data_IF_505424975001
#
_entry.id   IF_505424975001
#
_cell.length_a   1.000
_cell.length_b   1.000
_cell.length_c   1.000
_cell.angle_alpha   90.00
_cell.angle_beta   90.00
_cell.angle_gamma   90.00
#
_symmetry.space_group_name_H-M   'P 1'
#
loop_
_entity.id
_entity.type
_entity.pdbx_description
1 polymer ?
#
# COMPACT_ATOMS: atom_id res chain seq x y z
N UNK A 1 15.58 18.29 8.36
CA UNK A 1 15.40 18.61 7.31
C UNK A 1 14.04 18.21 6.79
N UNK A 2 13.63 18.84 5.94
CA UNK A 2 11.47 18.62 5.62
C UNK A 2 11.78 17.78 4.58
N UNK A 3 11.25 16.84 4.28
CA UNK A 3 10.87 15.81 3.14
C UNK A 3 9.65 15.60 2.78
N UNK A 4 9.06 16.25 1.36
CA UNK A 4 7.63 16.43 1.05
C UNK A 4 8.23 16.47 -0.57
N UNK A 5 6.91 16.43 -1.21
CA UNK A 5 6.47 16.13 -2.82
C UNK A 5 7.35 17.35 -3.46
N UNK A 6 7.89 18.04 -2.50
CA UNK A 6 8.62 18.72 -3.74
C UNK A 6 10.32 19.13 -3.04
N UNK A 7 10.59 18.59 -2.26
CA UNK A 7 12.18 18.25 -1.46
C UNK A 7 11.98 16.98 -0.67
N UNK A 8 12.67 16.02 -1.60
CA UNK A 8 12.70 14.61 -0.97
C UNK A 8 14.93 14.07 -0.98
N UNK A 9 15.14 14.36 0.51
CA UNK A 9 16.47 13.47 0.21
C UNK A 9 16.17 12.44 0.75
N UNK A 10 15.12 11.63 1.31
CA UNK A 10 14.82 9.97 1.39
C UNK A 10 13.77 9.56 0.59
N UNK A 11 13.49 8.55 0.49
CA UNK A 11 12.55 7.44 0.31
C UNK A 11 11.49 7.10 1.22
N UNK A 12 10.17 7.76 0.68
CA UNK A 12 9.40 7.78 1.59
C UNK A 12 9.31 6.19 2.05
N UNK A 13 8.91 5.38 1.45
CA UNK A 13 8.26 3.94 1.85
C UNK A 13 9.13 3.22 2.87
N UNK A 14 10.59 3.25 3.04
CA UNK A 14 11.24 3.05 4.08
C UNK A 14 11.23 3.52 5.79
N UNK A 15 10.90 4.62 5.40
CA UNK A 15 10.43 5.49 6.45
C UNK A 15 9.32 5.12 6.79
N UNK A 16 8.41 4.96 6.39
CA UNK A 16 6.92 4.42 6.57
C UNK A 16 6.74 3.06 7.36
N UNK A 17 8.02 2.53 6.76
CA UNK A 17 7.92 0.66 7.62
C UNK A 17 8.92 0.96 8.46
N UNK A 18 9.62 1.00 8.57
CA UNK A 18 10.78 1.56 9.80
C UNK A 18 10.01 2.21 10.88
N UNK A 19 8.91 3.37 10.74
CA UNK A 19 8.52 3.84 12.01
C UNK A 19 6.75 3.29 12.46
N UNK A 20 6.71 2.09 11.64
CA UNK A 20 5.66 1.24 12.30
C UNK A 20 4.01 1.76 11.61
N UNK A 21 4.75 2.68 10.72
CA UNK A 21 3.08 3.02 9.97
C UNK A 21 2.56 2.24 9.05
N UNK A 22 3.00 1.38 8.27
CA UNK A 22 2.19 0.44 7.46
C UNK A 22 3.63 -0.58 7.14
N UNK A 23 3.09 -1.86 6.45
CA UNK A 23 3.60 -2.39 5.39
C UNK A 23 3.51 -2.46 4.12
N UNK A 24 4.79 -2.79 3.17
CA UNK A 24 4.74 -2.86 1.55
C UNK A 24 3.33 -3.13 1.10
N UNK A 25 2.77 -2.58 0.21
CA UNK A 25 1.96 -3.31 -0.56
C UNK A 25 1.59 -3.87 -2.20
N UNK A 26 1.21 -4.67 -2.63
CA UNK A 26 1.07 -5.49 -3.90
C UNK A 26 1.44 -4.23 -4.84
N UNK A 27 1.25 -2.97 -5.03
CA UNK A 27 1.27 -1.88 -5.83
C UNK A 27 2.71 -1.75 -5.85
N UNK A 28 3.39 -2.18 -4.70
CA UNK A 28 5.51 -1.70 -4.87
C UNK A 28 5.79 -0.81 -4.19
N UNK A 29 4.92 0.41 -4.71
CA UNK A 29 5.63 1.71 -4.32
C UNK A 29 4.51 2.51 -3.12
N UNK A 30 3.52 1.52 -2.34
CA UNK A 30 2.54 2.36 -1.28
C UNK A 30 2.75 1.42 -0.38
N UNK A 31 2.91 1.92 1.05
CA UNK A 31 2.65 1.43 2.23
C UNK A 31 1.67 1.95 3.12
N UNK A 32 0.56 0.34 3.08
CA UNK A 32 -0.27 0.53 3.91
C UNK A 32 -0.44 0.57 5.04
N UNK A 33 -0.76 1.37 5.91
CA UNK A 33 -1.42 1.65 7.06
C UNK A 33 -2.75 0.82 7.12
N UNK A 34 -2.59 0.25 8.09
CA UNK A 34 -3.66 -1.36 9.40
C UNK A 34 -5.09 -0.33 8.92
N UNK A 35 -5.29 0.75 9.29
CA UNK A 35 -6.58 1.68 9.88
C UNK A 35 -6.92 2.84 8.04
N UNK A 36 -5.70 2.91 7.36
CA UNK A 36 -6.22 3.97 6.59
C UNK A 36 -5.54 3.29 5.11
N UNK A 37 -5.64 1.83 4.99
CA UNK A 37 -5.01 1.38 3.90
C UNK A 37 -3.73 2.27 3.00
N UNK A 38 -3.76 2.48 1.84
CA UNK A 38 -2.50 3.40 1.30
C UNK A 38 -2.93 4.97 1.19
N UNK A 39 -4.54 5.17 1.38
CA UNK A 39 -5.08 6.08 1.32
C UNK A 39 -4.35 7.43 2.22
N UNK A 40 -2.83 8.13 1.87
CA UNK A 40 -2.42 8.84 2.38
C UNK A 40 -1.41 9.37 1.32
N UNK A 41 -1.09 10.26 2.05
CA UNK A 41 0.63 10.93 1.84
C UNK A 41 1.31 11.03 2.82
N UNK A 42 2.62 10.87 2.56
CA UNK A 42 3.06 11.01 3.90
C UNK A 42 4.75 12.52 3.63
N UNK A 43 4.95 12.16 4.36
CA UNK A 43 6.41 13.57 5.08
C UNK A 43 6.81 12.95 5.93
N UNK A 44 8.58 13.24 5.82
CA UNK A 44 9.04 13.61 6.90
C UNK A 44 9.72 14.35 7.18
N UNK A 45 10.20 14.66 8.86
CA UNK A 45 11.33 15.28 9.04
C UNK A 45 12.51 14.36 9.84
N UNK A 46 13.74 14.83 9.17
CA UNK A 46 14.99 14.29 9.86
C UNK A 46 15.28 14.87 10.97
N UNK A 47 15.72 14.50 11.74
CA UNK A 47 16.39 15.37 13.05
C UNK A 47 17.35 15.04 13.78
N UNK A 48 18.85 15.59 14.57
CA UNK A 48 19.33 15.35 15.40
C UNK A 48 18.95 15.17 16.94
N UNK A 49 17.50 15.51 17.10
CA UNK A 49 16.87 15.55 18.18
C UNK A 49 16.72 14.28 18.29
N UNK A 50 17.27 13.30 19.70
CA UNK A 50 17.54 12.09 20.69
C UNK A 50 16.10 11.92 20.45
N UNK A 51 15.45 11.14 19.70
CA UNK A 51 13.89 10.61 19.77
C UNK A 51 14.17 8.79 20.20
N UNK A 52 13.00 8.07 20.64
CA UNK A 52 12.79 7.07 20.77
C UNK A 52 12.94 6.65 19.19
N UNK A 53 12.78 5.01 18.84
CA UNK A 53 12.24 5.07 17.64
C UNK A 53 11.06 3.79 17.60
N UNK A 54 10.24 3.95 16.98
CA UNK A 54 9.07 3.10 16.47
C UNK A 54 9.72 1.46 16.12
N UNK A 55 8.88 0.64 16.26
CA UNK A 55 9.14 -0.72 15.73
C UNK A 55 8.15 -0.72 14.40
N UNK A 56 8.79 -1.40 13.34
CA UNK A 56 7.78 -2.03 11.99
C UNK A 56 6.95 -2.86 12.72
N UNK A 57 5.44 -2.80 11.70
CA UNK A 57 4.71 -4.03 12.07
C UNK A 57 3.80 -4.64 10.94
N UNK A 58 3.75 -5.65 11.38
CA UNK A 58 2.71 -7.09 11.29
C UNK A 58 1.51 -7.19 11.29
N UNK A 59 0.37 -6.80 10.42
CA UNK A 59 -0.85 -6.49 10.17
C UNK A 59 -1.27 -7.66 9.31
N UNK A 60 -0.47 -8.62 8.34
CA UNK A 60 -0.86 -9.83 7.76
C UNK A 60 -0.95 -9.24 6.57
N UNK A 61 -0.44 -8.14 5.86
CA UNK A 61 -0.72 -7.27 4.82
C UNK A 61 0.36 -7.91 3.57
N UNK A 62 1.07 -8.96 3.72
CA UNK A 62 1.45 -10.06 2.80
C UNK A 62 0.46 -10.54 2.61
N UNK A 63 0.14 -11.90 3.16
CA UNK A 63 -0.93 -12.62 3.28
C UNK A 63 -2.16 -12.40 2.39
N UNK A 64 -2.49 -11.06 2.90
CA UNK A 64 -3.82 -10.19 2.33
C UNK A 64 -3.49 -10.30 0.40
N UNK A 65 -2.50 -9.19 0.05
CA UNK A 65 -1.73 -9.36 -0.95
C UNK A 65 -1.47 -9.95 -2.33
N UNK A 66 -0.96 -11.27 -1.58
CA UNK A 66 -1.15 -12.92 -2.21
C UNK A 66 -2.15 -12.44 -3.06
N UNK A 67 -3.13 -12.98 -2.38
CA UNK A 67 -4.87 -13.31 -2.57
C UNK A 67 -5.33 -12.44 -3.08
N UNK A 68 -5.74 -10.87 -2.73
CA UNK A 68 -6.24 -9.93 -3.07
C UNK A 68 -6.44 -9.70 -4.67
N UNK A 69 -5.27 -9.50 -5.47
CA UNK A 69 -4.94 -8.53 -6.43
C UNK A 69 -5.45 -7.65 -7.17
N UNK A 70 -6.71 -7.36 -6.09
CA UNK A 70 -8.21 -6.13 -6.56
C UNK A 70 -7.29 -5.12 -7.43
N UNK A 71 -6.24 -4.31 -6.98
CA UNK A 71 -5.78 -2.78 -7.78
C UNK A 71 -4.99 -3.62 -8.60
N UNK A 72 -4.64 -4.72 -9.27
CA UNK A 72 -3.79 -5.28 -10.19
C UNK A 72 -5.15 -5.42 -11.20
N UNK A 73 -6.03 -5.69 -11.10
CA UNK A 73 -7.67 -6.00 -11.99
C UNK A 73 -7.94 -5.17 -12.29
N UNK A 74 -7.77 -3.45 -11.24
CA UNK A 74 -8.49 -2.52 -11.62
C UNK A 74 -7.74 -1.57 -12.15
N UNK A 75 -6.28 -1.55 -12.47
CA UNK A 75 -5.19 -0.86 -12.52
C UNK A 75 -5.78 -0.25 -13.97
N UNK A 76 -5.93 0.54 -14.85
CA UNK A 76 -6.04 1.17 -16.07
C UNK A 76 -4.88 1.16 -17.06
N UNK A 77 -3.62 1.41 -16.26
CA UNK A 77 -2.38 1.40 -17.13
C UNK A 77 -1.96 -0.49 -16.91
N UNK A 78 -2.42 -0.99 -16.53
CA UNK A 78 -2.01 -2.81 -16.53
C UNK A 78 -0.68 -2.67 -15.85
N UNK A 79 0.00 -1.78 -15.01
CA UNK A 79 0.74 -1.59 -14.19
C UNK A 79 0.91 -2.69 -13.16
N UNK A 80 -0.02 -2.65 -12.51
CA UNK A 80 0.18 -3.85 -11.29
C UNK A 80 0.87 -5.17 -11.57
N UNK A 81 1.73 -6.06 -10.97
CA UNK A 81 1.50 -7.22 -11.36
C UNK A 81 0.86 -8.53 -10.46
N UNK A 82 0.77 -9.30 -11.01
CA UNK A 82 -0.32 -10.34 -10.60
C UNK A 82 0.33 -11.46 -9.96
N UNK A 83 1.98 -11.44 -9.72
CA UNK A 83 2.34 -12.36 -9.21
C UNK A 83 1.77 -12.53 -7.80
N UNK A 84 2.11 -14.12 -7.36
CA UNK A 84 1.73 -14.16 -5.87
C UNK A 84 2.46 -13.98 -4.80
N UNK A 85 3.69 -14.17 -5.29
CA UNK A 85 4.76 -13.12 -4.13
C UNK A 85 5.32 -12.14 -4.02
N UNK A 86 5.95 -11.65 -3.48
CA UNK A 86 6.99 -10.60 -3.81
C UNK A 86 8.39 -10.92 -4.48
N UNK A 87 8.99 -10.72 -5.24
CA UNK A 87 10.16 -10.83 -5.63
C UNK A 87 11.53 -9.87 -5.43
N UNK A 88 12.83 -10.06 -5.19
CA UNK A 88 13.66 -9.51 -5.22
C UNK A 88 13.63 -8.47 -5.84
N UNK A 89 13.91 -7.33 -5.70
CA UNK A 89 14.18 -5.98 -6.24
C UNK A 89 15.34 -4.88 -5.61
N UNK A 90 16.73 -4.67 -5.91
CA UNK A 90 17.50 -4.02 -5.20
C UNK A 90 17.67 -4.26 -4.13
N UNK A 91 18.02 -5.71 -3.60
CA UNK A 91 18.38 -6.29 -2.10
C UNK A 91 16.75 -6.17 -1.30
N UNK A 92 15.28 -6.35 -1.73
CA UNK A 92 14.39 -6.05 -0.62
C UNK A 92 13.48 -6.87 -1.54
N UNK A 93 12.40 -7.57 -0.61
CA UNK A 93 10.99 -8.07 -1.85
C UNK A 93 10.30 -7.12 -1.31
N UNK A 94 9.28 -7.19 -2.72
CA UNK A 94 8.50 -6.24 -3.38
C UNK A 94 7.70 -6.98 -4.45
N UNK A 95 6.28 -6.70 -4.70
CA UNK A 95 5.52 -6.60 -6.10
C UNK A 95 6.04 -5.58 -7.04
N UNK A 96 6.44 -6.46 -8.08
CA UNK A 96 7.06 -5.22 -8.95
C UNK A 96 6.39 -4.94 -10.02
N UNK A 97 5.68 -3.58 -9.68
CA UNK A 97 4.88 -2.87 -10.54
C UNK A 97 5.95 -2.41 -11.93
N UNK A 98 5.43 -2.02 -13.05
CA UNK A 98 5.82 -1.47 -14.28
C UNK A 98 5.33 -0.04 -13.94
N UNK A 99 6.60 1.19 -13.19
CA UNK A 99 6.81 2.35 -12.82
C UNK A 99 6.34 2.98 -13.95
N UNK A 100 6.92 2.80 -15.49
CA UNK A 100 6.65 3.09 -16.73
C UNK A 100 5.54 3.58 -17.32
N UNK A 101 4.86 2.21 -17.46
CA UNK A 101 3.05 2.29 -17.59
C UNK A 101 2.30 2.90 -16.87
N UNK A 102 2.43 3.03 -15.64
CA UNK A 102 1.75 3.90 -14.54
C UNK A 102 2.24 5.56 -14.65
N UNK A 103 3.28 5.95 -14.80
CA UNK A 103 3.90 6.83 -15.15
C UNK A 103 3.19 7.63 -16.38
N UNK A 104 2.97 6.84 -17.38
CA UNK A 104 2.45 7.53 -18.72
C UNK A 104 0.91 7.50 -18.24
N UNK A 105 0.38 6.54 -18.24
CA UNK A 105 -1.19 6.46 -17.65
C UNK A 105 -1.41 8.01 -16.97
N UNK A 106 -0.59 7.96 -15.96
CA UNK A 106 -1.17 9.13 -14.87
C UNK A 106 -0.81 10.91 -15.41
N UNK A 107 0.12 10.74 -16.27
CA UNK A 107 0.68 11.99 -17.18
C UNK A 107 0.11 11.99 -18.32
N UNK A 108 -1.03 11.00 -19.24
CA UNK A 108 -1.31 11.45 -20.31
C UNK A 108 -2.51 10.92 -20.72
N UNK A 109 -3.17 10.42 -19.46
CA UNK A 109 -4.53 9.96 -19.55
C UNK A 109 -5.33 11.41 -20.29
N UNK A 110 -6.24 11.95 -20.90
CA UNK A 110 -6.97 12.75 -21.15
C UNK A 110 -8.66 12.88 -20.59
N UNK A 111 -8.97 11.55 -19.95
CA UNK A 111 -10.28 11.45 -19.03
C UNK A 111 -9.73 12.13 -17.63
N UNK A 112 -9.27 11.94 -17.33
CA UNK A 112 -8.94 12.96 -16.07
C UNK A 112 -7.58 13.81 -15.59
N UNK A 113 -7.12 13.70 -14.25
CA UNK A 113 -5.85 14.06 -14.03
C UNK A 113 -5.41 13.64 -12.64
N UNK A 114 -4.17 12.76 -13.50
CA UNK A 114 -3.49 11.95 -12.86
C UNK A 114 -4.26 10.40 -12.29
N UNK A 115 -3.90 9.77 -11.47
CA UNK A 115 -4.65 8.10 -11.59
C UNK A 115 -4.29 7.86 -9.79
N UNK A 116 -5.16 7.60 -9.17
CA UNK A 116 -5.48 6.52 -7.74
C UNK A 116 -6.12 5.77 -7.82
N UNK A 117 -6.43 5.05 -9.01
CA UNK A 117 -7.34 4.00 -8.89
C UNK A 117 -7.43 2.57 -7.98
N UNK A 118 -5.88 2.39 -7.72
CA UNK A 118 -5.24 1.50 -6.92
C UNK A 118 -5.75 1.76 -5.23
N UNK A 119 -5.96 2.52 -5.01
CA UNK A 119 -6.28 3.23 -3.58
C UNK A 119 -7.58 3.36 -3.93
N UNK A 120 -8.50 3.67 -4.15
CA UNK A 120 -9.94 3.54 -4.50
C UNK A 120 -10.64 2.17 -4.15
N UNK A 121 -9.73 1.39 -4.64
CA UNK A 121 -10.50 -0.14 -4.81
C UNK A 121 -10.03 -0.94 -3.81
N UNK A 122 -8.69 -0.12 -3.17
CA UNK A 122 -8.39 -1.40 -1.88
C UNK A 122 -9.18 -1.57 -0.89
N UNK A 123 -9.31 -3.16 -0.57
CA UNK A 123 -10.13 -3.42 1.09
C UNK A 123 -9.70 -2.93 2.12
N UNK A 124 -8.25 -2.42 1.99
CA UNK A 124 -7.83 -1.68 3.07
C UNK A 124 -8.06 -0.17 3.40
N UNK A 125 -8.72 0.44 2.55
CA UNK A 125 -9.08 1.88 2.07
C UNK A 125 -10.53 2.31 2.66
N UNK A 126 -10.93 0.88 3.35
CA UNK A 126 -12.09 1.85 3.74
C UNK A 126 -12.21 2.79 5.05
N UNK A 127 -13.04 3.76 5.02
CA UNK A 127 -13.26 4.73 6.31
C UNK A 127 -13.92 4.08 7.47
N UNK A 128 -14.33 3.38 7.11
CA UNK A 128 -15.65 2.83 7.85
C UNK A 128 -14.70 2.71 9.60
N UNK A 129 -15.72 3.43 10.65
CA UNK A 129 -15.05 2.95 11.93
C UNK A 129 -15.96 2.38 12.59
N UNK A 130 -16.48 1.32 12.58
CA UNK A 130 -17.04 0.53 12.62
C UNK A 130 -16.84 -0.96 14.19
N UNK A 131 -17.16 -1.27 14.96
CA UNK A 131 -16.25 -2.37 15.68
C UNK A 131 -16.45 -3.45 14.60
N UNK A 132 -17.54 -3.47 13.65
CA UNK A 132 -17.20 -4.89 12.65
C UNK A 132 -16.75 -4.65 11.53
N UNK A 133 -16.33 -3.68 11.24
CA UNK A 133 -15.04 -3.18 9.99
C UNK A 133 -14.01 -3.72 10.50
N UNK A 134 -13.42 -3.24 11.83
CA UNK A 134 -12.23 -3.50 12.80
C UNK A 134 -12.21 -5.04 12.91
N UNK A 135 -13.53 -5.80 13.66
CA UNK A 135 -13.37 -7.11 13.65
C UNK A 135 -12.71 -8.00 12.18
N UNK A 136 -13.93 -7.60 11.18
CA UNK A 136 -13.45 -8.33 9.35
C UNK A 136 -12.02 -7.39 9.10
N UNK A 137 -11.48 -6.26 9.24
CA UNK A 137 -9.94 -6.36 8.89
C UNK A 137 -9.19 -7.22 9.62
N UNK A 138 -9.51 -7.26 10.98
CA UNK A 138 -8.16 -7.60 11.66
C UNK A 138 -8.91 -9.63 11.56
N UNK A 139 -9.75 -10.02 11.10
CA UNK A 139 -10.12 -11.33 10.80
C UNK A 139 -8.99 -11.67 9.56
N UNK A 140 -9.50 -10.79 8.52
CA UNK A 140 -9.16 -10.70 6.71
C UNK A 140 -7.41 -10.91 6.98
N UNK A 141 -6.89 -9.81 8.49
CA UNK A 141 -5.28 -10.21 8.39
C UNK A 141 -5.01 -11.62 9.00
N UNK A 142 -5.49 -12.41 9.43
CA UNK A 142 -5.34 -13.97 9.90
C UNK A 142 -4.80 -14.99 8.53
N UNK A 143 -4.01 -14.80 7.82
CA UNK A 143 -3.57 -15.60 6.67
C UNK A 143 -4.51 -15.61 5.76
N UNK A 144 -3.95 -15.86 4.70
CA UNK A 144 -4.48 -16.45 3.62
C UNK A 144 -6.22 -16.69 3.47
N UNK A 145 -6.39 -17.24 3.74
CA UNK A 145 -8.03 -17.86 3.73
C UNK A 145 -9.01 -16.82 4.36
N UNK A 146 -8.67 -16.71 5.59
CA UNK A 146 -9.12 -15.33 6.21
C UNK A 146 -9.07 -13.83 5.18
N UNK A 147 -8.42 -13.44 4.29
CA UNK A 147 -8.03 -12.79 3.40
C UNK A 147 -8.83 -12.82 2.36
N UNK A 148 -9.14 -14.25 1.54
CA UNK A 148 -9.91 -14.36 0.57
C UNK A 148 -11.83 -14.04 0.65
N UNK A 149 -11.56 -14.28 2.33
CA UNK A 149 -12.99 -14.18 2.93
C UNK A 149 -13.48 -12.86 2.61
N UNK A 150 -12.54 -12.08 3.45
CA UNK A 150 -12.26 -10.44 2.97
C UNK A 150 -12.36 -9.80 1.85
N UNK A 151 -11.40 -10.06 1.64
CA UNK A 151 -11.73 -10.05 -0.30
C UNK A 151 -13.31 -10.22 -1.28
N UNK A 152 -13.57 -11.29 -0.59
CA UNK A 152 -15.11 -11.87 -1.39
C UNK A 152 -16.37 -11.17 -1.01
N UNK A 153 -16.21 -10.63 0.57
CA UNK A 153 -17.46 -9.46 1.28
C UNK A 153 -16.92 -8.07 0.91
N UNK A 154 -15.97 -7.89 0.30
CA UNK A 154 -15.84 -6.38 -0.40
C UNK A 154 -15.69 -6.69 -2.14
N UNK A 155 -16.32 -7.66 -2.88
CA UNK A 155 -16.42 -7.54 -3.84
C UNK A 155 -17.74 -7.69 -4.09
N UNK A 156 -18.70 -8.02 -3.20
CA UNK A 156 -20.22 -8.18 -2.89
C UNK A 156 -20.85 -6.68 -2.76
#
# INVERSE_FOLDING_TARGET
RANHISNYEAVMGPCLIASGLGELSRTGDCVAHPRLGFRHKCAAVTTDLPLVPDNPIDFGLQDFCRVCKKCADNCPGGAITFDDDPVEHNGYLRWNSDAQKCTIFRSTNKEGSSCGRCMKVCPWDSKEQSWFHEAGTWIGSKGENSSRLLKTIDDM
#
